data_IF_208696906860
#
_entry.id   IF_208696906860
#
_cell.length_a   1.000
_cell.length_b   1.000
_cell.length_c   1.000
_cell.angle_alpha   90.00
_cell.angle_beta   90.00
_cell.angle_gamma   90.00
#
_symmetry.space_group_name_H-M   'P 1'
#
loop_
_entity.id
_entity.type
_entity.pdbx_description
1 polymer ?
#
# COMPACT_ATOMS: atom_id res chain seq x y z
N UNK A 1 -5.57 14.15 -15.17
CA UNK A 1 -6.46 12.82 -14.37
C UNK A 1 -7.13 13.34 -13.25
N UNK A 2 -8.23 13.01 -13.12
CA UNK A 2 -9.68 13.68 -12.38
C UNK A 2 -9.15 12.97 -10.65
N UNK A 3 -9.66 13.32 -9.77
CA UNK A 3 -9.89 12.86 -8.22
C UNK A 3 -11.06 11.23 -8.60
N UNK A 4 -11.90 11.22 -9.46
CA UNK A 4 -12.71 10.49 -9.92
C UNK A 4 -12.03 9.09 -10.46
N UNK A 5 -11.11 8.97 -11.01
CA UNK A 5 -10.05 8.01 -11.70
C UNK A 5 -9.26 7.10 -11.03
N UNK A 6 -9.42 7.42 -9.86
CA UNK A 6 -8.55 6.73 -9.05
C UNK A 6 -9.45 5.64 -8.51
N UNK A 7 -9.16 4.44 -8.48
CA UNK A 7 -9.51 3.14 -8.02
C UNK A 7 -9.27 3.37 -6.66
N UNK A 8 -9.87 2.42 -5.89
CA UNK A 8 -9.45 2.27 -4.39
C UNK A 8 -9.79 0.82 -4.15
N UNK A 9 -8.94 0.16 -3.74
CA UNK A 9 -8.35 -1.06 -3.35
C UNK A 9 -8.10 -0.92 -1.77
N UNK A 10 -8.80 -1.72 -0.75
CA UNK A 10 -8.59 -1.85 0.08
C UNK A 10 -7.35 -2.87 -0.21
N UNK A 11 -6.51 -2.76 1.15
CA UNK A 11 -5.27 -3.42 1.34
C UNK A 11 -5.06 -4.72 2.22
N UNK A 12 -4.91 -5.80 2.13
CA UNK A 12 -4.82 -7.07 2.86
C UNK A 12 -3.63 -6.85 3.74
N UNK A 13 -3.63 -6.98 4.91
CA UNK A 13 -2.24 -6.99 5.75
C UNK A 13 -1.72 -8.26 6.21
N UNK A 14 -2.13 -9.33 5.91
CA UNK A 14 -2.16 -11.05 5.35
C UNK A 14 -1.29 -10.85 4.25
N UNK A 15 -1.39 -10.04 3.21
CA UNK A 15 -1.11 -10.01 1.59
C UNK A 15 0.03 -8.91 1.99
N UNK A 16 0.39 -7.85 2.34
CA UNK A 16 1.57 -7.26 2.56
C UNK A 16 2.55 -7.91 3.59
N UNK A 17 2.36 -8.38 4.42
CA UNK A 17 2.94 -9.17 5.56
C UNK A 17 3.94 -10.56 4.54
N UNK A 18 3.09 -10.88 3.97
CA UNK A 18 3.80 -12.33 2.88
C UNK A 18 4.97 -11.88 1.72
N UNK A 19 4.23 -10.28 1.36
CA UNK A 19 5.01 -9.75 0.51
C UNK A 19 6.26 -8.96 1.07
N UNK A 20 6.43 -9.03 2.00
CA UNK A 20 7.07 -8.18 2.95
C UNK A 20 8.43 -9.37 3.66
N UNK A 21 7.77 -10.33 3.63
CA UNK A 21 8.62 -12.15 4.23
C UNK A 21 9.52 -11.83 2.81
N UNK A 22 8.83 -12.23 1.81
CA UNK A 22 9.86 -12.48 0.13
C UNK A 22 10.72 -11.28 0.13
N UNK A 23 10.30 -9.97 0.57
CA UNK A 23 11.25 -9.13 0.14
C UNK A 23 12.14 -9.20 0.93
N UNK A 24 12.02 -9.43 2.56
CA UNK A 24 13.29 -9.73 3.42
C UNK A 24 13.96 -10.67 3.32
N UNK A 25 13.43 -12.31 2.45
CA UNK A 25 14.58 -12.99 2.40
C UNK A 25 15.08 -12.50 1.18
N UNK A 26 14.49 -11.74 -0.16
CA UNK A 26 15.18 -11.85 -1.23
C UNK A 26 16.62 -11.00 -0.87
N UNK A 27 16.00 -9.69 -0.40
CA UNK A 27 17.37 -9.00 -0.07
C UNK A 27 18.22 -9.50 0.75
N UNK A 28 17.85 -10.69 1.51
CA UNK A 28 19.54 -11.13 2.42
C UNK A 28 19.93 -12.26 1.57
N UNK A 29 19.05 -12.91 0.77
CA UNK A 29 20.21 -13.62 -0.92
C UNK A 29 20.25 -12.58 -1.55
N UNK A 30 20.44 -11.32 -1.89
CA UNK A 30 21.27 -10.93 -3.16
C UNK A 30 22.68 -11.30 -3.07
N UNK A 31 23.17 -10.95 -4.04
CA UNK A 31 24.15 -11.48 -3.85
C UNK A 31 25.50 -9.88 -4.51
N UNK A 32 24.58 -9.06 -4.45
CA UNK A 32 25.40 -7.78 -4.30
C UNK A 32 24.17 -6.31 -4.09
N UNK A 33 25.05 -5.63 -4.07
CA UNK A 33 24.28 -4.32 -3.43
C UNK A 33 23.25 -3.76 -4.92
N UNK A 34 23.71 -4.10 -5.69
CA UNK A 34 22.37 -4.08 -7.05
C UNK A 34 21.44 -4.83 -7.32
N UNK A 35 21.56 -6.12 -6.84
CA UNK A 35 20.58 -6.93 -6.26
C UNK A 35 19.60 -6.38 -5.19
N UNK A 36 20.42 -6.01 -4.00
CA UNK A 36 19.24 -5.83 -3.15
C UNK A 36 18.77 -4.32 -3.42
N UNK A 37 19.06 -3.22 -4.14
CA UNK A 37 18.30 -2.26 -4.75
C UNK A 37 17.22 -2.87 -5.55
N UNK A 38 17.48 -3.54 -6.24
CA UNK A 38 15.71 -4.52 -6.88
C UNK A 38 14.99 -4.53 -5.78
N UNK A 39 15.00 -5.21 -4.38
CA UNK A 39 14.07 -5.74 -3.53
C UNK A 39 13.89 -4.13 -2.91
N UNK A 40 15.09 -2.83 -2.60
CA UNK A 40 14.13 -1.79 -2.24
C UNK A 40 13.13 -1.47 -2.92
N UNK A 41 13.19 -1.57 -4.26
CA UNK A 41 12.53 -0.99 -5.63
C UNK A 41 11.03 -1.72 -5.14
N UNK A 42 11.00 -2.66 -5.13
CA UNK A 42 9.58 -3.88 -4.55
C UNK A 42 9.04 -3.44 -3.14
N UNK A 43 10.15 -3.17 -2.53
CA UNK A 43 9.04 -2.83 -1.36
C UNK A 43 8.61 -0.95 -1.27
N UNK A 44 9.51 -0.44 -2.29
CA UNK A 44 9.09 0.82 -2.51
C UNK A 44 7.58 0.93 -2.55
N UNK A 45 7.72 0.25 -3.70
CA UNK A 45 5.93 -0.32 -4.74
C UNK A 45 5.03 -0.78 -3.54
N UNK A 46 5.08 -1.55 -2.63
CA UNK A 46 4.05 -1.71 -2.14
C UNK A 46 3.68 -0.85 -0.66
N UNK A 47 4.67 0.42 -0.58
CA UNK A 47 4.49 1.31 0.16
C UNK A 47 3.56 2.43 -0.69
N UNK A 48 3.80 3.17 -1.57
CA UNK A 48 3.10 3.48 -2.32
C UNK A 48 1.82 3.12 -3.03
N UNK A 49 1.64 1.91 -3.03
CA UNK A 49 0.04 1.59 -3.10
C UNK A 49 -0.92 1.92 -1.82
N UNK A 50 0.08 1.16 -0.58
CA UNK A 50 -0.54 1.40 0.31
C UNK A 50 -1.02 3.30 0.96
N UNK A 51 0.19 4.02 0.82
CA UNK A 51 0.18 5.17 1.10
C UNK A 51 -0.99 5.98 0.34
N UNK A 52 -1.38 5.79 -1.02
CA UNK A 52 -2.37 6.00 -1.86
C UNK A 52 -3.78 5.51 -1.62
N UNK A 53 -3.80 4.11 -1.39
CA UNK A 53 -5.20 4.11 -0.94
C UNK A 53 -5.54 4.45 0.54
N UNK A 54 -4.53 4.42 1.71
CA UNK A 54 -4.96 5.32 2.87
C UNK A 54 -5.38 6.63 2.76
N UNK A 55 -4.39 7.12 1.41
CA UNK A 55 -5.29 8.37 1.38
C UNK A 55 -6.34 8.32 0.82
N UNK A 56 -7.30 8.07 -0.41
CA UNK A 56 -8.32 7.50 -0.75
C UNK A 56 -9.37 7.32 -0.10
N UNK A 57 -9.06 6.50 0.94
CA UNK A 57 -10.03 6.06 2.44
C UNK A 57 -10.21 7.40 3.14
N UNK A 58 -8.96 8.29 3.16
CA UNK A 58 -9.15 9.23 4.20
C UNK A 58 -10.02 10.36 3.23
N UNK A 59 -9.75 10.44 2.02
CA UNK A 59 -10.55 11.94 1.22
C UNK A 59 -11.66 11.26 1.34
N UNK A 60 -12.21 9.84 0.90
CA UNK A 60 -13.46 9.55 0.77
C UNK A 60 -14.42 9.40 2.18
N UNK A 61 -14.14 9.82 3.38
CA UNK A 61 -14.37 9.94 4.96
C UNK A 61 -14.47 11.64 4.85
N UNK A 62 -13.40 12.16 5.03
CA UNK A 62 -13.20 13.71 4.50
C UNK A 62 -14.74 14.16 4.11
N UNK A 63 -14.91 13.34 2.67
CA UNK A 63 -16.26 13.74 1.88
C UNK A 63 -17.47 14.03 2.33
N UNK A 64 -17.68 12.95 2.79
CA UNK A 64 -18.76 12.52 4.04
C UNK A 64 -18.53 11.92 5.14
N UNK A 65 -18.37 12.10 6.07
CA UNK A 65 -18.40 12.04 7.63
C UNK A 65 -18.97 11.35 8.08
N UNK A 66 -20.24 11.05 7.74
CA UNK A 66 -21.77 10.09 7.94
C UNK A 66 -21.63 9.06 7.25
N UNK A 67 -20.84 8.93 6.32
CA UNK A 67 -20.82 7.62 5.36
C UNK A 67 -20.04 6.47 6.37
N UNK A 68 -20.75 5.72 6.86
CA UNK A 68 -20.47 4.60 7.51
C UNK A 68 -19.28 3.42 6.72
N UNK A 69 -19.67 3.48 5.78
CA UNK A 69 -18.39 2.61 4.90
C UNK A 69 -17.32 3.64 4.64
N UNK A 70 -17.34 4.98 4.47
CA UNK A 70 -15.90 5.01 4.62
C UNK A 70 -15.32 5.59 5.48
N UNK A 71 -15.82 5.51 6.52
CA UNK A 71 -15.33 5.86 8.16
C UNK A 71 -14.84 4.15 8.53
N UNK A 72 -15.65 2.96 7.87
CA UNK A 72 -15.00 1.88 8.51
C UNK A 72 -13.37 1.75 7.63
N UNK A 73 -13.28 2.38 6.49
CA UNK A 73 -12.26 2.32 5.67
C UNK A 73 -11.22 3.26 6.19
N UNK A 74 -11.40 4.49 6.42
CA UNK A 74 -10.66 5.54 7.46
C UNK A 74 -10.01 4.32 8.62
N UNK A 75 -10.59 3.82 9.47
CA UNK A 75 -10.09 3.54 10.22
C UNK A 75 -9.22 2.47 10.63
N UNK A 76 -9.30 1.29 9.60
CA UNK A 76 -8.93 0.20 9.15
C UNK A 76 -7.65 0.39 9.03
#
# INVERSE_FOLDING_TARGET
MKYTDYTYKRIDPAEVKSQMVEIIEGFNNAKDARDQNKWMDKTKAIFSDYETYASIAHLNFNRNTKDENAAKENDY
#
